data_IF_683086070880
#
_entry.id   IF_683086070880
#
_cell.length_a   1.000
_cell.length_b   1.000
_cell.length_c   1.000
_cell.angle_alpha   90.00
_cell.angle_beta   90.00
_cell.angle_gamma   90.00
#
_symmetry.space_group_name_H-M   'P 1'
#
loop_
_entity.id
_entity.type
_entity.pdbx_description
1 polymer ?
#
# COMPACT_ATOMS: atom_id res chain seq x y z
N UNK A 1 5.08 20.33 0.71
CA UNK A 1 4.53 20.06 1.69
C UNK A 1 4.59 20.99 2.72
N UNK A 2 6.69 20.34 3.08
CA UNK A 2 6.89 21.51 4.05
C UNK A 2 7.05 23.02 3.71
N UNK A 3 6.61 23.64 4.99
CA UNK A 3 6.42 24.97 5.07
C UNK A 3 8.29 25.86 4.61
N UNK A 4 8.71 27.02 4.14
CA UNK A 4 9.72 27.27 4.33
C UNK A 4 10.47 27.38 5.29
N UNK A 5 11.74 27.73 5.49
CA UNK A 5 12.57 26.94 6.89
C UNK A 5 12.34 26.01 7.68
N UNK A 6 11.13 25.31 7.52
CA UNK A 6 11.59 23.96 7.78
C UNK A 6 12.23 23.06 7.96
N UNK A 7 12.91 22.37 8.87
CA UNK A 7 14.27 22.14 9.27
C UNK A 7 13.95 20.06 9.78
N UNK A 8 12.66 19.92 10.57
CA UNK A 8 12.59 18.30 11.08
C UNK A 8 11.13 18.30 10.57
N UNK A 9 10.97 17.13 10.95
CA UNK A 9 9.61 16.56 10.95
C UNK A 9 9.48 14.83 11.56
N UNK A 10 8.09 14.99 12.34
CA UNK A 10 7.27 14.00 13.00
C UNK A 10 5.93 13.66 12.09
N UNK A 11 5.79 12.20 12.68
CA UNK A 11 4.96 11.79 11.86
C UNK A 11 3.83 10.51 12.75
N UNK A 12 2.29 10.75 12.92
CA UNK A 12 1.46 10.01 13.35
C UNK A 12 1.22 9.29 12.16
N UNK A 13 0.16 7.94 12.84
CA UNK A 13 -0.25 7.21 11.92
C UNK A 13 -1.08 6.47 12.76
N UNK A 14 -2.30 5.81 11.89
CA UNK A 14 -3.08 4.50 12.52
C UNK A 14 -2.52 3.61 12.13
N UNK A 15 -3.01 2.66 12.93
CA UNK A 15 -2.30 1.03 13.48
C UNK A 15 -2.46 0.37 12.39
N UNK A 16 -3.58 0.45 11.07
CA UNK A 16 -3.43 -0.28 9.72
C UNK A 16 -2.58 0.20 9.35
N UNK A 17 -1.74 1.46 9.06
CA UNK A 17 -0.69 2.31 7.94
C UNK A 17 0.36 1.90 8.70
N UNK A 18 1.45 1.10 7.80
CA UNK A 18 2.62 1.26 8.25
C UNK A 18 3.80 2.27 7.41
N UNK A 19 4.39 3.08 8.37
CA UNK A 19 5.37 3.98 7.50
C UNK A 19 6.61 3.95 7.36
N UNK A 20 7.27 3.68 6.89
CA UNK A 20 8.89 3.96 6.80
C UNK A 20 9.47 5.03 6.22
N UNK A 21 10.43 5.74 7.35
CA UNK A 21 11.25 7.37 6.54
C UNK A 21 12.30 6.35 5.71
N UNK A 22 12.11 6.65 4.27
CA UNK A 22 13.45 6.65 3.17
C UNK A 22 13.86 7.31 3.13
N UNK A 23 15.47 7.41 3.07
CA UNK A 23 16.16 7.83 2.87
C UNK A 23 17.72 7.51 1.77
N UNK A 24 18.46 8.07 1.22
CA UNK A 24 19.27 7.64 0.65
C UNK A 24 19.91 6.54 0.93
N UNK A 25 20.03 6.40 2.18
CA UNK A 25 21.23 5.59 2.53
C UNK A 25 20.34 4.19 3.43
N UNK A 26 19.27 4.43 3.60
CA UNK A 26 18.65 3.50 4.64
C UNK A 26 16.80 3.69 4.22
N UNK A 27 16.60 2.68 4.92
CA UNK A 27 14.66 2.54 5.55
C UNK A 27 14.87 2.25 6.71
N UNK A 28 13.96 3.11 7.45
CA UNK A 28 13.18 3.20 8.83
C UNK A 28 11.68 3.14 9.14
N UNK A 29 11.64 1.95 9.89
CA UNK A 29 10.20 1.69 10.17
C UNK A 29 10.36 3.55 11.05
N UNK A 30 8.89 3.75 11.46
CA UNK A 30 8.60 5.28 12.05
C UNK A 30 7.48 4.38 12.67
N UNK A 31 7.93 5.36 14.19
CA UNK A 31 7.02 5.10 15.34
C UNK A 31 5.96 5.84 14.73
N UNK A 32 4.42 5.41 14.83
CA UNK A 32 3.15 6.14 14.99
C UNK A 32 2.90 7.29 16.10
N UNK A 33 3.72 6.81 16.92
CA UNK A 33 3.12 8.23 18.53
C UNK A 33 3.86 9.30 18.14
N UNK A 34 4.50 9.85 17.08
CA UNK A 34 4.95 11.21 16.66
C UNK A 34 6.14 11.67 17.46
N UNK A 35 6.46 10.93 18.02
CA UNK A 35 7.45 11.29 19.72
C UNK A 35 8.56 11.44 18.47
N UNK A 36 9.38 10.45 17.85
CA UNK A 36 10.36 10.46 16.85
C UNK A 36 10.60 11.91 15.97
N UNK A 37 11.72 12.44 15.73
CA UNK A 37 11.73 13.69 15.01
C UNK A 37 12.82 12.85 14.18
N UNK A 38 12.56 13.59 12.70
CA UNK A 38 13.51 13.26 11.16
C UNK A 38 14.04 14.47 10.88
N UNK A 39 15.46 14.66 10.48
CA UNK A 39 15.90 15.96 9.60
C UNK A 39 14.99 15.69 8.33
N UNK A 40 14.43 17.13 8.25
CA UNK A 40 13.87 17.29 7.01
C UNK A 40 15.22 17.46 5.71
N UNK A 41 15.35 16.41 5.04
CA UNK A 41 16.36 16.16 4.05
C UNK A 41 15.83 16.39 2.24
N UNK A 42 16.29 16.93 1.48
CA UNK A 42 16.30 16.55 0.10
C UNK A 42 16.32 15.19 -0.55
N UNK A 43 15.36 14.55 -0.97
CA UNK A 43 15.31 12.90 -1.15
C UNK A 43 15.16 11.66 -0.30
N UNK A 44 14.41 12.66 1.21
CA UNK A 44 13.40 11.56 2.21
C UNK A 44 12.49 12.01 1.79
N UNK A 45 12.01 10.23 1.34
CA UNK A 45 10.14 10.04 1.28
C UNK A 45 9.67 9.38 2.24
N UNK A 46 8.18 8.85 2.38
CA UNK A 46 7.49 8.46 2.98
C UNK A 46 7.23 7.41 2.19
N UNK A 47 7.28 5.76 2.83
CA UNK A 47 7.12 4.81 2.31
C UNK A 47 5.90 4.37 3.17
N UNK A 48 4.33 4.28 2.51
CA UNK A 48 3.23 3.97 3.39
C UNK A 48 2.75 2.79 2.83
N UNK A 49 2.32 1.48 3.66
CA UNK A 49 2.21 0.30 3.62
C UNK A 49 0.90 0.41 4.14
N UNK A 50 -0.14 -0.81 3.64
CA UNK A 50 -1.10 -1.31 4.46
C UNK A 50 -1.32 -2.62 4.24
N UNK A 51 -2.00 -3.82 5.42
CA UNK A 51 -2.00 -4.89 4.88
C UNK A 51 -3.26 -5.70 4.92
N UNK A 52 -4.41 -4.82 4.81
CA UNK A 52 -5.90 -4.93 5.21
C UNK A 52 -6.71 -3.71 4.56
N UNK A 53 -7.90 -4.11 4.34
CA UNK A 53 -8.77 -3.47 3.33
C UNK A 53 -9.34 -2.14 4.57
N UNK A 54 -9.76 -1.34 4.27
CA UNK A 54 -10.30 -0.26 5.00
C UNK A 54 -12.00 -0.77 5.47
N UNK A 55 -12.26 -0.60 6.83
CA UNK A 55 -13.24 -0.59 7.50
C UNK A 55 -14.50 0.04 7.09
N UNK A 56 -13.81 1.71 6.87
CA UNK A 56 -14.63 3.06 6.62
C UNK A 56 -13.74 4.02 6.09
N UNK A 57 -14.48 4.72 5.11
CA UNK A 57 -14.01 5.50 4.24
C UNK A 57 -13.19 6.53 4.88
N UNK A 58 -12.15 6.98 4.75
CA UNK A 58 -11.00 7.66 5.60
C UNK A 58 -10.80 7.33 7.10
N UNK A 59 -10.69 6.25 7.43
CA UNK A 59 -10.56 5.17 8.42
C UNK A 59 -9.02 5.80 8.82
N UNK A 60 -8.03 5.45 8.06
CA UNK A 60 -6.84 5.98 7.74
C UNK A 60 -6.05 6.74 7.40
N UNK A 61 -5.03 7.37 8.29
CA UNK A 61 -4.39 8.55 8.51
C UNK A 61 -3.02 8.33 8.27
N UNK A 62 -1.98 9.48 7.76
CA UNK A 62 -0.99 9.72 8.62
C UNK A 62 -0.70 11.15 8.35
N UNK A 63 -0.30 11.62 9.54
CA UNK A 63 -0.28 13.05 9.93
C UNK A 63 1.46 13.39 9.84
N UNK A 64 1.92 14.59 9.22
CA UNK A 64 2.94 14.89 9.21
C UNK A 64 3.22 16.12 9.89
N UNK A 65 4.01 16.25 10.52
CA UNK A 65 3.74 17.44 11.90
C UNK A 65 5.53 18.27 10.97
N UNK A 66 5.65 19.34 10.80
CA UNK A 66 7.01 20.07 10.84
C UNK A 66 7.35 21.19 11.69
N UNK A 67 8.91 21.44 12.11
CA UNK A 67 9.51 22.05 12.69
C UNK A 67 10.60 22.58 12.60
N UNK A 68 10.86 23.95 13.13
CA UNK A 68 11.99 24.72 12.55
C UNK A 68 12.84 24.40 12.98
N UNK A 69 14.45 25.19 13.02
CA UNK A 69 15.45 25.03 13.46
C UNK A 69 15.42 25.02 14.92
N UNK A 70 14.89 25.97 15.68
CA UNK A 70 14.54 25.83 17.35
C UNK A 70 13.70 24.86 17.63
N UNK A 71 12.98 24.24 16.94
CA UNK A 71 11.98 22.97 17.15
C UNK A 71 10.89 23.53 17.52
N UNK A 72 10.27 24.74 17.09
CA UNK A 72 9.09 25.49 16.99
C UNK A 72 8.01 24.69 15.66
N UNK A 73 6.95 24.56 16.36
CA UNK A 73 6.33 23.85 15.43
C UNK A 73 5.18 24.64 14.30
N UNK A 74 5.60 24.45 12.97
CA UNK A 74 5.21 25.04 12.07
C UNK A 74 3.85 24.76 11.14
N UNK A 75 3.81 23.69 10.52
CA UNK A 75 2.78 23.02 10.10
C UNK A 75 2.62 21.80 10.13
N UNK A 76 0.96 20.93 9.50
CA UNK A 76 1.12 19.94 9.24
C UNK A 76 0.67 20.08 7.93
N UNK A 77 0.96 18.32 7.79
CA UNK A 77 0.11 17.94 6.03
C UNK A 77 -0.32 16.76 6.45
N UNK A 78 -1.96 16.32 6.41
CA UNK A 78 -2.15 15.09 6.35
C UNK A 78 -2.62 14.38 5.13
N UNK A 79 -2.65 12.77 4.86
CA UNK A 79 -2.79 12.04 4.03
C UNK A 79 -3.54 11.21 4.36
N UNK A 80 -4.94 11.11 4.04
CA UNK A 80 -6.26 9.92 4.12
C UNK A 80 -6.16 9.47 3.33
N UNK A 81 -6.07 7.82 3.99
CA UNK A 81 -6.16 6.54 2.94
C UNK A 81 -7.90 5.93 3.01
N UNK A 82 -8.16 5.58 2.24
CA UNK A 82 -9.20 4.06 1.98
C UNK A 82 -8.31 3.06 1.08
N UNK A 83 -8.02 2.20 1.74
CA UNK A 83 -7.27 0.61 1.86
C UNK A 83 -9.11 -0.35 0.61
N UNK A 84 -8.93 -0.39 -0.20
CA UNK A 84 -9.62 -1.43 -0.95
C UNK A 84 -8.86 -2.82 -1.45
N UNK A 85 -9.37 -4.12 -1.27
CA UNK A 85 -8.63 -5.32 -1.94
C UNK A 85 -9.28 -5.72 -3.30
N UNK A 86 -8.56 -5.42 -4.50
CA UNK A 86 -9.49 -5.36 -5.34
C UNK A 86 -8.46 -6.62 -6.39
N UNK A 87 -9.23 -7.63 -7.06
CA UNK A 87 -8.99 -8.75 -7.74
C UNK A 87 -9.55 -9.49 -8.54
N UNK A 88 -9.18 -9.97 -9.45
CA UNK A 88 -9.80 -10.45 -10.74
C UNK A 88 -9.56 -12.00 -10.71
N UNK A 89 -10.02 -13.08 -10.33
CA UNK A 89 -9.68 -14.74 -10.19
C UNK A 89 -10.40 -15.51 -10.93
N UNK A 90 -9.55 -16.44 -10.75
CA UNK A 90 -10.14 -18.09 -11.99
C UNK A 90 -9.26 -18.81 -11.35
N UNK A 91 -9.90 -20.15 -12.22
CA UNK A 91 -9.01 -21.22 -11.92
C UNK A 91 -8.28 -21.48 -12.66
N UNK A 92 -7.01 -20.85 -12.02
CA UNK A 92 -5.72 -20.77 -12.89
C UNK A 92 -4.81 -22.07 -12.44
N UNK A 93 -4.76 -22.98 -11.35
CA UNK A 93 -4.18 -24.26 -10.90
C UNK A 93 -5.31 -25.47 -11.96
N UNK A 94 -5.74 -24.76 -12.48
CA UNK A 94 -7.18 -26.40 -13.48
C UNK A 94 -7.41 -27.49 -12.49
N UNK A 95 -7.88 -26.91 -10.96
CA UNK A 95 -8.67 -27.72 -10.65
C UNK A 95 -10.17 -27.67 -10.38
N UNK A 96 -10.57 -27.13 -11.09
CA UNK A 96 -11.91 -26.80 -11.20
C UNK A 96 -12.76 -25.77 -10.21
N UNK A 97 -11.86 -24.74 -9.65
CA UNK A 97 -12.39 -24.26 -8.95
C UNK A 97 -11.38 -23.04 -8.85
N UNK A 98 -12.38 -21.98 -8.54
CA UNK A 98 -11.80 -20.26 -8.45
C UNK A 98 -10.99 -20.10 -7.27
N UNK A 99 -9.44 -19.90 -7.53
CA UNK A 99 -8.91 -19.34 -6.03
C UNK A 99 -8.60 -17.82 -5.82
N UNK A 100 -8.31 -18.06 -4.90
CA UNK A 100 -7.84 -16.57 -4.59
C UNK A 100 -6.38 -16.13 -4.89
N UNK A 101 -6.63 -14.89 -5.72
CA UNK A 101 -5.86 -14.43 -6.03
C UNK A 101 -3.77 -15.15 -6.69
N UNK A 102 -4.64 -15.91 -7.15
CA UNK A 102 -3.11 -17.42 -7.54
C UNK A 102 -2.06 -16.12 -8.57
N UNK A 103 -1.15 -16.25 -8.04
CA UNK A 103 -0.23 -15.39 -8.65
C UNK A 103 0.53 -15.49 -10.20
N UNK A 104 0.00 -16.88 -10.77
CA UNK A 104 0.16 -17.01 -12.10
C UNK A 104 -1.10 -16.89 -12.94
N UNK A 105 -1.98 -16.22 -12.37
CA UNK A 105 -3.31 -16.06 -13.04
C UNK A 105 -3.16 -14.79 -14.45
N UNK A 106 -1.98 -14.26 -14.18
CA UNK A 106 -2.10 -13.01 -15.78
C UNK A 106 -1.35 -13.61 -16.76
N UNK A 107 -0.98 -15.52 -16.40
CA UNK A 107 0.09 -16.15 -17.57
C UNK A 107 -0.98 -17.44 -17.82
N UNK A 108 -0.06 -17.93 -19.38
CA UNK A 108 -0.38 -18.82 -19.39
C UNK A 108 0.34 -20.01 -19.67
N UNK A 109 0.54 -21.18 -19.66
CA UNK A 109 2.23 -22.21 -19.53
C UNK A 109 1.42 -23.95 -20.03
N UNK A 110 2.22 -24.26 -20.87
CA UNK A 110 1.77 -25.80 -21.06
C UNK A 110 3.02 -26.16 -20.16
N UNK A 111 2.37 -27.71 -20.14
CA UNK A 111 3.27 -28.86 -19.23
C UNK A 111 2.11 -28.90 -17.70
N UNK A 112 2.92 -30.33 -17.13
CA UNK A 112 2.42 -30.57 -16.09
C UNK A 112 2.06 -29.79 -14.67
N UNK A 113 3.21 -28.88 -15.10
CA UNK A 113 3.09 -27.91 -13.75
C UNK A 113 3.10 -26.61 -14.62
N UNK A 114 2.23 -26.09 -15.53
CA UNK A 114 1.89 -25.25 -16.32
C UNK A 114 0.49 -24.55 -15.46
N UNK A 115 0.26 -23.33 -15.39
CA UNK A 115 -0.85 -22.87 -14.90
C UNK A 115 -1.47 -21.61 -15.58
N UNK A 116 -2.90 -21.32 -15.39
CA UNK A 116 -3.40 -20.34 -16.51
C UNK A 116 -4.55 -20.85 -16.40
N UNK A 117 -6.01 -20.18 -16.58
CA UNK A 117 -7.02 -20.50 -16.82
C UNK A 117 -7.59 -21.10 -18.36
N UNK A 118 -8.71 -22.10 -18.44
CA UNK A 118 -9.09 -22.69 -19.61
C UNK A 118 -10.27 -22.09 -19.92
N UNK A 119 -10.61 -21.69 -20.90
CA UNK A 119 -11.37 -21.35 -21.36
C UNK A 119 -12.50 -22.47 -22.85
N UNK A 120 -13.45 -22.55 -22.26
CA UNK A 120 -14.35 -23.62 -23.64
C UNK A 120 -15.07 -22.55 -24.47
N UNK A 121 -15.18 -23.41 -25.53
CA UNK A 121 -15.91 -22.73 -26.56
C UNK A 121 -16.88 -23.20 -26.51
N UNK A 122 -18.38 -22.07 -26.34
CA UNK A 122 -19.67 -22.65 -26.51
C UNK A 122 -20.09 -22.86 -27.36
N UNK A 123 -19.79 -24.38 -28.28
CA UNK A 123 -20.51 -24.72 -29.49
C UNK A 123 -21.77 -26.16 -29.11
N UNK A 124 -22.74 -25.83 -27.95
CA UNK A 124 -23.87 -26.69 -27.93
C UNK A 124 -24.66 -25.70 -27.95
N UNK A 125 -26.23 -26.11 -27.83
CA UNK A 125 -27.19 -25.76 -27.52
C UNK A 125 -28.09 -25.62 -26.22
N UNK A 126 -28.00 -25.25 -25.70
CA UNK A 126 -28.69 -24.82 -24.16
C UNK A 126 -30.38 -25.28 -24.41
N UNK A 127 -30.76 -24.16 -25.27
CA UNK A 127 -32.20 -24.39 -25.73
C UNK A 127 -32.75 -25.11 -26.90
N UNK A 128 -33.65 -25.72 -26.88
CA UNK A 128 -34.43 -26.61 -28.31
C UNK A 128 -34.78 -25.30 -29.35
#
# INVERSE_FOLDING_TARGET
AAPPGAASFSLRHSEAVEVEVVTAERAEAAPGDGAQLWPLSKGTVLRLSMSRASAEANDNKVTVSYYGEGGEAMERAGVLLTGIGISLDVDADRDGVVESNNPHKATWTWGPAGQGAVLLVNCDRESP
#
